data_IF_862284750042
#
_entry.id   IF_862284750042
#
_cell.length_a   1.000
_cell.length_b   1.000
_cell.length_c   1.000
_cell.angle_alpha   90.00
_cell.angle_beta   90.00
_cell.angle_gamma   90.00
#
_symmetry.space_group_name_H-M   'P 1'
#
loop_
_entity.id
_entity.type
_entity.pdbx_description
1 polymer ?
#
# COMPACT_ATOMS: atom_id res chain seq x y z
N UNK A 1 11.44 25.64 48.95
CA UNK A 1 11.59 27.43 49.14
C UNK A 1 12.90 27.48 48.89
N UNK A 2 13.19 27.92 47.35
CA UNK A 2 14.48 28.34 46.91
C UNK A 2 13.70 29.82 45.90
N UNK A 3 13.38 30.77 46.39
CA UNK A 3 13.24 31.89 45.49
C UNK A 3 14.87 32.27 44.86
N UNK A 4 14.43 32.28 43.64
CA UNK A 4 15.08 33.13 42.66
C UNK A 4 14.10 33.75 41.87
N UNK A 5 14.79 35.24 41.96
CA UNK A 5 13.84 36.31 41.40
C UNK A 5 14.12 36.60 39.98
N UNK A 6 13.49 36.56 38.94
CA UNK A 6 13.93 36.60 38.01
C UNK A 6 13.25 38.74 37.60
N UNK A 7 14.38 39.09 37.77
CA UNK A 7 14.28 40.86 37.06
C UNK A 7 14.23 40.53 35.97
N UNK A 8 12.89 41.70 34.99
CA UNK A 8 13.16 41.44 33.77
C UNK A 8 14.19 42.82 33.38
N UNK A 9 14.99 42.23 32.67
CA UNK A 9 16.18 42.87 31.87
C UNK A 9 17.22 41.55 31.36
N UNK A 10 16.73 41.03 30.12
CA UNK A 10 17.54 40.43 29.30
C UNK A 10 16.67 40.05 27.83
N UNK A 11 15.98 40.86 27.44
CA UNK A 11 15.52 40.88 25.84
C UNK A 11 17.16 40.46 25.05
N UNK A 12 16.98 39.71 24.09
CA UNK A 12 17.86 39.16 23.11
C UNK A 12 18.62 38.06 23.47
N UNK A 13 18.10 36.61 23.71
CA UNK A 13 19.02 35.72 23.47
C UNK A 13 17.94 34.85 22.39
N UNK A 14 18.28 34.87 21.19
CA UNK A 14 18.28 34.05 20.00
C UNK A 14 17.58 32.58 20.44
N UNK A 15 16.00 32.82 19.51
CA UNK A 15 15.25 31.12 19.73
C UNK A 15 16.17 29.91 19.16
N UNK A 16 17.03 29.82 18.49
CA UNK A 16 17.96 28.90 18.03
C UNK A 16 18.40 28.27 19.47
N UNK A 17 19.00 29.06 20.57
CA UNK A 17 19.93 28.08 21.03
C UNK A 17 18.78 27.78 21.89
N UNK A 18 17.32 27.93 22.79
CA UNK A 18 16.44 27.23 23.68
C UNK A 18 16.65 25.50 23.13
N UNK A 19 16.18 25.66 21.96
CA UNK A 19 16.05 23.89 21.04
C UNK A 19 17.33 23.32 21.57
N UNK A 20 18.80 23.71 21.13
CA UNK A 20 19.87 22.73 21.38
C UNK A 20 19.82 22.56 22.86
N UNK A 21 19.62 23.31 23.75
CA UNK A 21 19.71 22.86 25.58
C UNK A 21 18.60 21.60 25.39
N UNK A 22 17.45 21.76 25.03
CA UNK A 22 16.45 20.61 25.25
C UNK A 22 16.72 19.16 24.68
N UNK A 23 17.49 19.47 24.18
CA UNK A 23 18.21 17.67 22.98
C UNK A 23 19.23 17.46 24.08
N UNK A 24 19.77 17.84 24.67
CA UNK A 24 20.96 17.46 25.35
C UNK A 24 20.78 17.33 27.12
N UNK A 25 19.29 17.23 27.50
CA UNK A 25 19.17 17.26 29.17
C UNK A 25 18.53 16.05 29.19
N UNK A 26 17.92 15.73 28.23
CA UNK A 26 16.84 14.39 28.19
C UNK A 26 17.69 12.96 28.05
N UNK A 27 18.37 12.32 29.09
CA UNK A 27 18.86 11.40 29.02
C UNK A 27 17.56 10.41 28.26
N UNK A 28 17.47 9.74 27.44
CA UNK A 28 16.30 8.89 26.72
C UNK A 28 16.65 7.77 27.52
N UNK A 29 15.87 7.62 28.01
CA UNK A 29 15.58 6.14 29.10
C UNK A 29 14.97 5.21 28.35
N UNK A 30 15.85 3.87 28.20
CA UNK A 30 14.66 3.10 27.38
C UNK A 30 13.66 2.69 28.09
N UNK A 31 12.61 2.77 28.01
CA UNK A 31 11.79 2.06 28.26
C UNK A 31 10.32 2.89 27.13
N UNK A 32 10.44 2.66 25.82
CA UNK A 32 9.03 2.59 24.96
C UNK A 32 8.45 1.53 25.12
N UNK A 33 7.67 1.13 26.62
CA UNK A 33 6.55 0.08 26.76
C UNK A 33 5.80 -0.06 25.32
N UNK A 34 6.38 -1.01 24.33
CA UNK A 34 5.31 -1.48 23.45
C UNK A 34 3.83 -1.74 24.29
N UNK A 35 2.93 -0.74 23.99
CA UNK A 35 1.69 -0.54 24.31
C UNK A 35 1.15 -1.78 23.86
N UNK A 36 0.54 -2.78 25.01
CA UNK A 36 -0.29 -4.25 24.75
C UNK A 36 -1.21 -4.24 23.84
N UNK A 37 -1.92 -2.81 24.09
CA UNK A 37 -3.20 -2.83 23.58
C UNK A 37 -2.78 -2.60 22.07
N UNK A 38 -1.38 -1.83 21.36
CA UNK A 38 -1.60 -1.58 20.31
C UNK A 38 -0.72 -3.45 19.26
N UNK A 39 -0.74 -3.76 20.48
CA UNK A 39 -0.14 -5.17 19.88
C UNK A 39 -1.02 -6.17 19.61
N UNK A 40 -1.99 -5.80 20.53
CA UNK A 40 -3.20 -6.93 20.31
C UNK A 40 -3.89 -6.49 19.04
N UNK A 41 -3.82 -4.99 18.80
CA UNK A 41 -4.71 -4.90 17.14
C UNK A 41 -4.23 -5.04 15.97
N UNK A 42 -2.62 -5.14 16.32
CA UNK A 42 -2.14 -5.73 15.36
C UNK A 42 -2.93 -7.03 14.57
N UNK A 43 -2.17 -8.07 15.98
CA UNK A 43 -2.66 -9.06 15.57
C UNK A 43 -4.11 -9.49 15.30
N UNK A 44 -5.53 -8.49 15.24
CA UNK A 44 -6.70 -8.72 14.71
C UNK A 44 -6.87 -8.60 13.00
N UNK A 45 -5.55 -7.79 12.71
CA UNK A 45 -5.31 -7.54 11.33
C UNK A 45 -4.42 -9.12 10.77
N UNK A 46 -3.74 -9.61 11.22
CA UNK A 46 -3.38 -11.63 10.68
C UNK A 46 -3.98 -11.95 10.49
N UNK A 47 -5.84 -11.77 10.89
CA UNK A 47 -6.55 -13.00 11.34
C UNK A 47 -7.22 -12.40 9.95
N UNK A 48 -7.31 -11.69 9.16
CA UNK A 48 -7.83 -11.65 7.90
C UNK A 48 -6.61 -12.32 6.50
N UNK A 49 -5.94 -13.23 7.10
CA UNK A 49 -5.50 -13.94 6.16
C UNK A 49 -6.41 -14.40 5.29
N UNK A 50 -6.38 -14.45 3.88
CA UNK A 50 -6.83 -14.89 3.07
C UNK A 50 -6.94 -16.39 3.02
N UNK A 51 -8.13 -17.20 3.38
CA UNK A 51 -7.37 -18.44 3.58
C UNK A 51 -6.61 -18.77 2.36
N UNK A 52 -5.12 -18.94 2.75
CA UNK A 52 -4.71 -19.72 2.04
C UNK A 52 -4.42 -20.95 2.20
N UNK A 53 -5.53 -21.53 0.76
CA UNK A 53 -6.02 -23.13 1.16
C UNK A 53 -5.07 -23.66 0.83
N UNK A 54 -5.16 -24.28 2.17
CA UNK A 54 -3.69 -25.29 2.47
C UNK A 54 -4.04 -26.71 2.03
N UNK A 55 -5.18 -27.06 0.85
CA UNK A 55 -5.08 -27.95 0.08
C UNK A 55 -4.80 -27.31 -1.85
N UNK A 56 -3.79 -26.93 -1.77
CA UNK A 56 -3.10 -26.53 -2.90
C UNK A 56 -2.82 -27.58 -3.71
N UNK A 57 -3.31 -28.38 -4.35
CA UNK A 57 -3.17 -29.04 -5.29
C UNK A 57 -1.95 -28.58 -6.39
N UNK A 58 -0.76 -28.93 -5.76
CA UNK A 58 0.06 -28.88 -6.56
C UNK A 58 0.61 -29.00 -8.45
N UNK A 59 -0.67 -29.92 -8.12
CA UNK A 59 -0.81 -30.10 -9.98
C UNK A 59 -2.93 -30.25 -10.05
N UNK A 60 -2.68 -29.09 -10.90
CA UNK A 60 -4.06 -28.52 -11.50
C UNK A 60 -4.30 -29.70 -12.55
N UNK A 61 -5.47 -29.95 -12.79
CA UNK A 61 -5.38 -30.56 -14.25
C UNK A 61 -6.77 -29.95 -14.74
N UNK A 62 -7.97 -29.27 -14.26
CA UNK A 62 -8.36 -28.38 -14.97
C UNK A 62 -8.65 -26.96 -13.87
N UNK A 63 -9.12 -25.37 -14.80
CA UNK A 63 -8.61 -24.28 -14.18
C UNK A 63 -9.65 -24.51 -12.84
N UNK A 64 -10.87 -25.07 -12.95
CA UNK A 64 -12.21 -25.45 -11.58
C UNK A 64 -11.13 -25.54 -10.06
N UNK A 65 -10.17 -25.95 -10.02
CA UNK A 65 -9.21 -26.48 -9.21
C UNK A 65 -8.37 -25.45 -8.46
N UNK A 66 -8.25 -24.59 -9.52
CA UNK A 66 -7.51 -23.13 -8.74
C UNK A 66 -8.60 -21.87 -8.55
N UNK A 67 -7.84 -20.73 -7.82
CA UNK A 67 -8.82 -20.21 -6.97
C UNK A 67 -9.28 -19.38 -8.78
N UNK A 68 -11.03 -18.58 -8.68
CA UNK A 68 -11.16 -17.78 -9.70
C UNK A 68 -10.33 -16.40 -10.49
N UNK A 69 -9.26 -16.24 -8.97
CA UNK A 69 -8.05 -15.02 -9.70
C UNK A 69 -6.81 -16.48 -10.53
N UNK A 70 -6.89 -17.35 -10.67
CA UNK A 70 -5.80 -18.58 -11.32
C UNK A 70 -6.36 -19.07 -12.20
N UNK A 71 -5.13 -19.31 -13.14
CA UNK A 71 -5.60 -20.75 -14.22
C UNK A 71 -4.78 -21.72 -14.22
N UNK A 72 -4.93 -23.24 -14.77
CA UNK A 72 -4.04 -24.36 -14.64
C UNK A 72 -3.32 -24.08 -15.80
N UNK A 73 -1.94 -23.80 -15.54
CA UNK A 73 -1.18 -23.78 -16.68
C UNK A 73 -0.20 -24.68 -16.48
N UNK A 74 0.80 -25.59 -17.06
CA UNK A 74 1.05 -26.89 -16.65
C UNK A 74 1.35 -27.31 -15.71
N UNK A 75 0.06 -27.67 -15.45
CA UNK A 75 -0.09 -28.49 -14.03
C UNK A 75 -0.46 -27.81 -13.00
N UNK A 76 -0.26 -26.43 -12.77
CA UNK A 76 -0.11 -25.34 -11.69
C UNK A 76 -0.80 -24.44 -11.81
N UNK A 77 -1.55 -24.01 -10.78
CA UNK A 77 -2.44 -23.03 -10.78
C UNK A 77 -1.38 -21.69 -10.36
N UNK A 78 -1.39 -20.63 -11.82
CA UNK A 78 -0.95 -19.56 -12.19
C UNK A 78 -1.82 -18.30 -12.40
N UNK A 79 -1.64 -17.00 -11.93
CA UNK A 79 -2.03 -15.87 -12.37
C UNK A 79 -1.34 -15.83 -14.03
N UNK A 80 -3.04 -16.04 -14.74
CA UNK A 80 -2.94 -15.62 -16.27
C UNK A 80 -2.89 -14.28 -16.77
N UNK A 81 -2.45 -13.17 -15.91
CA UNK A 81 -2.61 -11.97 -16.23
C UNK A 81 -0.34 -11.46 -16.63
N UNK A 82 0.34 -12.11 -16.45
CA UNK A 82 1.48 -11.71 -16.98
C UNK A 82 1.67 -11.71 -18.35
N UNK A 83 2.20 -10.14 -19.08
CA UNK A 83 2.35 -10.29 -20.48
C UNK A 83 1.27 -10.20 -21.58
N UNK A 84 -0.22 -10.29 -21.49
CA UNK A 84 -0.98 -11.19 -22.07
C UNK A 84 -2.03 -9.55 -22.35
N UNK A 85 -1.79 -8.27 -21.55
CA UNK A 85 -2.62 -7.06 -21.95
C UNK A 85 -1.57 -6.14 -22.17
N UNK A 86 -1.95 -5.03 -23.09
CA UNK A 86 -1.65 -4.25 -23.50
C UNK A 86 -0.70 -3.06 -22.74
N UNK A 87 -0.54 -1.55 -23.42
CA UNK A 87 0.64 -1.00 -22.56
C UNK A 87 -0.99 0.30 -21.81
N UNK A 88 -0.68 0.77 -20.85
CA UNK A 88 -1.70 1.54 -19.72
C UNK A 88 -3.00 0.60 -19.83
N UNK A 89 -3.01 -0.47 -19.81
CA UNK A 89 -4.66 -1.40 -19.56
C UNK A 89 -4.79 -2.41 -18.30
N UNK A 90 -5.51 -2.27 -17.68
CA UNK A 90 -5.74 -3.45 -16.78
C UNK A 90 -5.79 -5.12 -16.95
N UNK A 91 -5.32 -5.78 -16.02
CA UNK A 91 -5.25 -7.15 -16.58
C UNK A 91 -6.69 -7.29 -15.23
N UNK A 92 -8.19 -7.93 -15.96
CA UNK A 92 -8.91 -8.68 -14.31
C UNK A 92 -9.12 -9.88 -14.71
N UNK A 93 -9.22 -11.04 -13.96
CA UNK A 93 -9.50 -12.26 -14.00
C UNK A 93 -11.03 -12.61 -13.15
N UNK A 94 -12.16 -13.23 -14.38
CA UNK A 94 -12.85 -13.31 -14.23
C UNK A 94 -13.18 -15.33 -14.33
N UNK A 95 -13.68 -15.88 -13.15
CA UNK A 95 -13.87 -17.34 -13.47
C UNK A 95 -12.30 -18.08 -14.22
N UNK A 96 -11.28 -17.94 -13.88
CA UNK A 96 -9.77 -18.40 -14.39
C UNK A 96 -9.71 -17.91 -15.83
N UNK A 97 -10.13 -16.45 -16.31
CA UNK A 97 -10.16 -15.78 -17.61
C UNK A 97 -9.42 -14.44 -17.44
N UNK A 98 -8.95 -14.19 -18.02
CA UNK A 98 -7.90 -13.07 -18.09
C UNK A 98 -9.15 -12.21 -19.00
N UNK A 99 -9.05 -10.59 -18.97
CA UNK A 99 -9.77 -9.70 -19.47
C UNK A 99 -9.32 -8.30 -19.12
N UNK A 100 -8.69 -7.84 -20.48
CA UNK A 100 -8.17 -6.95 -20.48
C UNK A 100 -9.12 -5.71 -20.47
N UNK A 101 -8.75 -4.46 -19.79
CA UNK A 101 -10.03 -3.11 -19.83
C UNK A 101 -8.58 -2.01 -19.56
N UNK A 102 -9.23 -0.98 -20.63
CA UNK A 102 -8.27 0.18 -20.25
C UNK A 102 -8.41 1.35 -18.94
N UNK A 103 -7.18 1.62 -18.31
CA UNK A 103 -8.01 2.24 -17.22
C UNK A 103 -8.77 3.22 -17.46
N UNK A 104 -9.44 3.55 -15.90
CA UNK A 104 -10.60 4.77 -16.46
C UNK A 104 -10.19 5.90 -16.92
N UNK A 105 -10.82 6.89 -18.29
CA UNK A 105 -10.63 7.83 -19.04
C UNK A 105 -8.94 7.62 -20.05
N UNK A 106 -9.19 6.42 -20.24
CA UNK A 106 -8.31 5.63 -21.39
C UNK A 106 -8.93 5.13 -22.12
N UNK A 107 -8.40 5.20 -23.47
CA UNK A 107 -9.42 4.45 -24.87
C UNK A 107 -8.02 3.59 -25.59
N UNK A 108 -9.01 3.06 -26.40
CA UNK A 108 -8.10 2.35 -27.63
C UNK A 108 -8.52 0.79 -27.44
N UNK A 109 -7.32 0.01 -27.50
CA UNK A 109 -7.15 -1.64 -27.58
C UNK A 109 -6.68 -1.88 -26.25
N UNK A 110 -7.42 -2.81 -25.31
CA UNK A 110 -6.69 -2.81 -24.46
C UNK A 110 -6.29 -4.32 -24.14
N UNK A 111 -5.56 -5.12 -25.32
CA UNK A 111 -5.10 -6.09 -26.00
C UNK A 111 -3.56 -5.27 -26.20
N UNK A 112 -3.41 -3.99 -27.08
CA UNK A 112 -2.49 -3.27 -27.64
C UNK A 112 -1.88 -2.24 -27.08
N UNK A 113 -2.74 -1.39 -26.57
CA UNK A 113 -2.14 0.18 -26.10
C UNK A 113 -3.99 0.88 -26.22
N UNK A 114 -3.68 1.33 -24.64
CA UNK A 114 -5.24 2.27 -24.34
C UNK A 114 -4.09 3.69 -24.22
N UNK A 115 -5.23 4.87 -24.83
CA UNK A 115 -4.74 5.88 -24.55
C UNK A 115 -5.30 6.86 -24.41
N UNK A 116 -4.77 7.93 -23.10
CA UNK A 116 -5.73 9.31 -22.41
C UNK A 116 -6.70 9.75 -23.40
N UNK A 117 -8.10 9.70 -22.88
CA UNK A 117 -9.29 10.88 -23.86
C UNK A 117 -8.15 11.95 -24.50
N UNK A 118 -8.46 12.37 -25.38
CA UNK A 118 -8.48 13.62 -25.61
C UNK A 118 -8.18 14.96 -24.59
N UNK A 119 -7.57 16.08 -24.21
CA UNK A 119 -7.63 16.46 -22.93
C UNK A 119 -8.24 16.33 -21.57
N UNK A 120 -7.64 15.26 -21.29
CA UNK A 120 -7.36 14.56 -20.02
C UNK A 120 -6.20 14.25 -19.52
N UNK A 121 -5.55 14.77 -18.29
CA UNK A 121 -4.71 14.73 -17.79
C UNK A 121 -4.57 13.27 -16.92
N UNK A 122 -3.05 12.85 -17.34
CA UNK A 122 -3.18 11.41 -16.31
C UNK A 122 -3.38 11.61 -15.28
N UNK A 123 -2.91 12.43 -14.18
CA UNK A 123 -3.35 12.59 -12.98
C UNK A 123 -4.83 12.66 -12.52
N UNK A 124 -5.55 13.98 -13.42
CA UNK A 124 -7.10 13.37 -12.89
C UNK A 124 -7.81 12.36 -12.95
N UNK A 125 -7.22 11.25 -14.05
CA UNK A 125 -7.84 9.81 -13.91
C UNK A 125 -7.47 9.08 -13.06
N UNK A 126 -5.97 9.57 -12.27
CA UNK A 126 -5.82 8.69 -11.25
C UNK A 126 -6.35 9.05 -9.43
N UNK A 127 -6.59 10.66 -9.70
CA UNK A 127 -6.85 11.34 -8.79
C UNK A 127 -8.46 11.16 -8.36
N UNK A 128 -8.88 11.73 -9.38
CA UNK A 128 -10.48 11.86 -9.76
C UNK A 128 -11.26 10.86 -9.91
N UNK A 129 -11.15 9.86 -10.91
CA UNK A 129 -11.66 8.67 -11.57
C UNK A 129 -12.72 9.28 -12.49
N UNK A 130 -12.29 10.80 -12.89
CA UNK A 130 -13.77 11.35 -13.93
C UNK A 130 -13.23 11.30 -15.41
#
# INVERSE_FOLDING_TARGET
MKNISFSSSLLIMNVNRICIFIILIIPFSASFQKNRILHQLAQTIENMAVPSDSNRIFNCSNDTECLNSEKCIGKRCMDPCPGLCGIDAICKVIKHTMTCSCFKCYEGNPYIRCTPYLGLKRWMCKYFGI
#
